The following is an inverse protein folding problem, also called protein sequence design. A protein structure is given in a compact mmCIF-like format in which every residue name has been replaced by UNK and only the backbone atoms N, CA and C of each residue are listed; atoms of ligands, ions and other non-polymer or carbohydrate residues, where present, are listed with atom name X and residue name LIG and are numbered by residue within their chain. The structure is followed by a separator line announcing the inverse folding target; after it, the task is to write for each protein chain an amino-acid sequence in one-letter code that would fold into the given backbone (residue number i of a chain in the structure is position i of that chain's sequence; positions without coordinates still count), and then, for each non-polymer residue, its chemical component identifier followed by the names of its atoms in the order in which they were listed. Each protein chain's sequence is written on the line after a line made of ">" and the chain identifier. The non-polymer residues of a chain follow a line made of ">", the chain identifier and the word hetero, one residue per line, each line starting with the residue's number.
data_IF_049324156798
#
_entry.id   IF_049324156798
#
_cell.length_a   1.000
_cell.length_b   1.000
_cell.length_c   1.000
_cell.angle_alpha   90.00
_cell.angle_beta   90.00
_cell.angle_gamma   90.00
#
_symmetry.space_group_name_H-M   'P 1'
#
loop_
_entity.id
_entity.type
_entity.pdbx_description
1 polymer ?
#
# COMPACT_ATOMS: atom_id res chain seq x y z
N UNK A 1 7.91 -5.95 19.33
CA UNK A 1 6.90 -5.46 20.77
C UNK A 1 7.36 -5.03 21.55
N UNK A 2 8.85 -5.43 22.39
CA UNK A 2 9.49 -4.51 23.38
C UNK A 2 10.45 -3.66 22.53
N UNK A 3 10.97 -3.65 21.89
CA UNK A 3 11.56 -2.76 21.28
C UNK A 3 10.78 -1.48 20.52
N UNK A 4 9.94 -1.87 20.12
CA UNK A 4 9.03 -0.71 19.90
C UNK A 4 8.42 0.05 21.03
N UNK A 5 8.17 -0.11 22.29
CA UNK A 5 7.54 0.26 23.47
C UNK A 5 6.30 0.48 23.11
N UNK A 6 5.60 -0.90 22.60
CA UNK A 6 4.78 -0.70 22.36
C UNK A 6 3.44 -1.09 24.15
N UNK A 7 2.42 -0.58 24.25
CA UNK A 7 1.76 -0.43 25.62
C UNK A 7 0.21 -1.13 25.26
N UNK A 8 -0.21 -0.69 23.98
CA UNK A 8 -1.55 -1.50 23.30
C UNK A 8 -1.30 -2.42 22.52
N UNK A 9 -1.50 -3.71 22.25
CA UNK A 9 -1.73 -4.34 21.08
C UNK A 9 -3.32 -4.69 20.65
N UNK A 10 -3.78 -4.09 18.92
CA UNK A 10 -4.99 -4.16 18.74
C UNK A 10 -4.80 -5.48 18.30
N UNK A 11 -6.10 -6.63 18.13
CA UNK A 11 -5.98 -7.91 17.61
C UNK A 11 -7.34 -8.03 17.15
N UNK A 12 -7.65 -9.53 16.68
CA UNK A 12 -8.79 -10.67 16.42
C UNK A 12 -8.75 -11.26 16.88
N UNK A 13 -10.00 -11.96 17.40
CA UNK A 13 -10.25 -13.11 18.18
C UNK A 13 -9.72 -14.38 17.13
N UNK A 14 -9.46 -14.39 15.67
CA UNK A 14 -9.02 -15.61 15.62
C UNK A 14 -7.19 -15.41 14.99
N UNK A 15 -6.61 -14.37 15.49
CA UNK A 15 -5.11 -13.96 15.93
C UNK A 15 -4.62 -14.27 17.51
N UNK A 16 -5.38 -14.42 17.96
CA UNK A 16 -5.12 -14.22 19.56
C UNK A 16 -4.50 -15.24 20.08
N UNK A 17 -4.60 -16.79 19.65
CA UNK A 17 -4.07 -17.95 20.26
C UNK A 17 -2.53 -17.71 19.20
N UNK A 18 -2.06 -17.11 18.05
CA UNK A 18 -0.73 -16.81 17.75
C UNK A 18 0.13 -15.90 18.04
N UNK A 19 -0.56 -15.04 18.99
CA UNK A 19 0.34 -13.78 19.34
C UNK A 19 1.08 -14.60 20.89
N UNK A 20 2.70 -13.39 20.46
CA UNK A 20 3.60 -13.96 21.44
C UNK A 20 2.83 -13.67 23.28
N UNK A 21 3.11 -14.43 23.64
CA UNK A 21 3.32 -13.84 25.13
C UNK A 21 3.87 -12.83 25.86
N UNK A 22 3.43 -11.61 25.91
CA UNK A 22 3.86 -10.29 26.43
C UNK A 22 3.40 -9.48 27.08
N UNK A 23 4.38 -9.12 27.82
CA UNK A 23 4.42 -9.00 29.83
C UNK A 23 3.65 -7.60 29.44
N UNK A 24 2.96 -7.25 30.35
CA UNK A 24 2.63 -5.72 30.21
C UNK A 24 2.71 -5.31 29.47
N UNK A 25 1.74 -5.74 28.40
CA UNK A 25 1.10 -4.98 27.23
C UNK A 25 -0.60 -5.62 27.01
N UNK A 26 -1.06 -4.49 27.24
CA UNK A 26 -2.75 -4.79 27.13
C UNK A 26 -3.32 -4.92 25.94
N UNK A 27 -3.95 -5.78 25.54
CA UNK A 27 -4.03 -6.71 24.46
C UNK A 27 -5.77 -6.24 23.87
N UNK A 28 -6.21 -5.66 23.17
CA UNK A 28 -7.36 -5.38 22.75
C UNK A 28 -7.90 -5.86 21.73
N UNK A 29 -9.17 -7.24 21.90
CA UNK A 29 -9.76 -7.73 20.67
C UNK A 29 -10.79 -6.36 20.25
N UNK A 30 -10.66 -6.29 19.28
CA UNK A 30 -11.59 -5.88 17.84
C UNK A 30 -13.17 -6.29 17.81
N UNK A 31 -12.85 -7.62 17.90
CA UNK A 31 -14.39 -8.43 17.64
C UNK A 31 -15.19 -8.25 19.01
N UNK A 32 -14.62 -7.61 19.54
CA UNK A 32 -15.46 -7.68 21.19
C UNK A 32 -15.33 -5.96 21.57
N UNK A 33 -14.68 -5.08 20.93
CA UNK A 33 -14.77 -3.83 21.39
C UNK A 33 -15.96 -2.99 21.05
N UNK A 34 -16.76 -2.72 21.94
CA UNK A 34 -18.52 -2.19 22.21
C UNK A 34 -17.74 -0.68 21.62
N UNK A 35 -18.51 -0.13 21.04
CA UNK A 35 -17.97 1.59 20.82
C UNK A 35 -19.18 2.27 20.79
N UNK A 36 -20.49 1.62 21.37
CA UNK A 36 -22.04 2.47 21.47
C UNK A 36 -21.70 3.37 22.11
N UNK A 37 -20.83 3.33 23.06
CA UNK A 37 -21.24 4.88 24.19
C UNK A 37 -19.82 5.89 23.12
N UNK A 38 -19.01 5.64 22.10
CA UNK A 38 -18.23 6.55 21.68
C UNK A 38 -18.74 7.96 21.31
N UNK A 39 -17.82 8.77 20.98
CA UNK A 39 -18.02 9.66 20.15
C UNK A 39 -17.84 9.35 18.94
N UNK A 40 -18.94 10.06 17.99
CA UNK A 40 -19.21 9.78 16.46
C UNK A 40 -18.07 11.22 15.58
N UNK A 41 -17.51 11.92 16.55
CA UNK A 41 -16.95 12.82 15.91
C UNK A 41 -15.37 13.04 16.37
N UNK A 42 -15.09 13.75 15.02
CA UNK A 42 -13.55 13.63 15.63
C UNK A 42 -12.51 13.76 16.70
N UNK A 43 -12.13 13.03 16.86
CA UNK A 43 -11.37 13.89 18.71
C UNK A 43 -10.17 15.00 18.77
N UNK A 44 -10.64 15.82 19.35
CA UNK A 44 -10.13 17.19 19.67
C UNK A 44 -8.35 16.83 20.02
N UNK A 45 -7.61 16.44 18.91
CA UNK A 45 -6.29 16.01 19.25
C UNK A 45 -5.27 16.75 18.71
N UNK A 46 -4.44 18.18 19.04
CA UNK A 46 -3.39 18.07 18.12
C UNK A 46 -2.35 17.18 17.67
N UNK A 47 -2.16 16.89 16.82
CA UNK A 47 -1.12 16.08 16.23
C UNK A 47 0.22 16.79 15.65
N UNK A 48 1.45 16.94 16.46
CA UNK A 48 2.87 17.23 15.94
C UNK A 48 3.25 16.77 14.45
N UNK A 49 4.11 17.43 13.96
CA UNK A 49 4.50 16.99 12.82
C UNK A 49 5.37 16.01 13.10
N UNK A 50 6.56 16.17 14.03
CA UNK A 50 7.34 15.23 14.81
C UNK A 50 7.05 13.95 15.11
N UNK A 51 5.79 13.89 15.72
CA UNK A 51 4.71 12.67 16.51
C UNK A 51 5.15 11.44 15.25
N UNK A 52 5.46 10.22 15.69
CA UNK A 52 5.63 9.15 14.88
C UNK A 52 4.21 8.96 14.21
N UNK A 53 4.10 8.38 13.13
CA UNK A 53 3.20 8.23 12.31
C UNK A 53 2.72 6.64 12.50
N UNK A 54 4.50 6.04 12.19
CA UNK A 54 4.32 4.82 11.76
C UNK A 54 5.66 4.13 11.84
N UNK A 55 5.71 2.57 13.07
CA UNK A 55 7.11 1.88 13.00
C UNK A 55 6.72 0.99 12.11
N UNK A 56 7.97 0.69 11.23
CA UNK A 56 7.79 -0.71 9.88
C UNK A 56 9.34 -1.07 10.23
N UNK A 57 9.62 -2.81 10.86
CA UNK A 57 10.86 -3.25 10.84
C UNK A 57 11.17 -3.77 10.02
N UNK A 58 12.12 -3.71 9.07
CA UNK A 58 13.43 -4.19 7.99
C UNK A 58 14.12 -4.87 8.71
N UNK A 59 14.36 -5.75 8.27
CA UNK A 59 15.26 -7.09 8.34
C UNK A 59 16.22 -6.75 9.01
N UNK A 60 17.23 -5.59 8.54
CA UNK A 60 18.47 -4.98 9.29
C UNK A 60 19.88 -5.72 8.46
N UNK A 61 20.88 -4.78 8.12
CA UNK A 61 22.07 -5.66 7.64
C UNK A 61 22.82 -6.43 8.62
N UNK A 62 22.27 -6.42 10.04
CA UNK A 62 22.88 -7.15 10.68
C UNK A 62 22.38 -8.35 11.75
N UNK A 63 21.15 -8.41 10.48
CA UNK A 63 20.49 -9.65 11.13
C UNK A 63 19.33 -9.73 12.40
N UNK A 64 19.54 -8.48 13.20
CA UNK A 64 18.78 -8.14 13.62
C UNK A 64 17.44 -7.34 13.19
N UNK A 65 16.31 -6.90 12.88
CA UNK A 65 15.27 -6.16 12.66
C UNK A 65 15.56 -4.66 13.33
N UNK A 66 15.16 -3.52 11.98
CA UNK A 66 15.50 -2.37 12.86
C UNK A 66 14.45 -1.48 12.57
N UNK A 67 13.91 -1.12 14.02
CA UNK A 67 12.59 -0.21 13.60
C UNK A 67 12.76 1.11 12.75
N UNK A 68 12.06 1.41 11.67
CA UNK A 68 12.25 2.66 11.02
C UNK A 68 11.01 3.48 11.21
N UNK A 69 11.31 4.48 12.36
CA UNK A 69 10.27 5.53 12.71
C UNK A 69 10.12 6.77 11.87
N UNK A 70 9.00 6.87 11.32
CA UNK A 70 8.80 7.98 10.47
C UNK A 70 7.11 8.51 10.95
N UNK A 71 7.69 10.11 11.06
CA UNK A 71 6.99 11.29 11.50
C UNK A 71 5.65 11.52 10.58
N UNK A 72 4.65 12.11 11.44
CA UNK A 72 3.53 12.77 10.57
C UNK A 72 3.70 13.65 9.72
N UNK A 73 4.30 14.39 9.71
CA UNK A 73 4.75 16.02 8.71
C UNK A 73 5.75 15.00 7.51
N UNK A 74 6.47 13.84 7.66
CA UNK A 74 7.10 13.07 6.45
C UNK A 74 6.46 12.61 5.64
N UNK A 75 5.27 11.54 7.02
CA UNK A 75 4.23 10.90 5.65
C UNK A 75 3.42 11.77 4.98
N UNK A 76 3.01 12.92 5.66
CA UNK A 76 1.70 13.67 5.03
C UNK A 76 2.33 14.39 3.24
N UNK A 77 4.05 14.97 3.60
CA UNK A 77 3.94 15.26 2.69
C UNK A 77 4.82 14.63 1.34
N UNK A 78 4.91 13.23 1.90
CA UNK A 78 5.10 12.30 0.39
C UNK A 78 3.48 11.83 -0.20
N UNK A 79 2.72 11.94 0.92
CA UNK A 79 0.88 11.41 0.37
C UNK A 79 0.71 12.86 -0.85
N UNK A 80 1.16 14.09 0.01
CA UNK A 80 0.64 15.76 -1.36
C UNK A 80 1.29 15.53 -2.30
N UNK A 81 2.67 14.94 -2.36
CA UNK A 81 3.81 14.60 -3.25
C UNK A 81 3.51 13.79 -4.68
N UNK A 82 3.22 12.42 -3.76
CA UNK A 82 2.90 11.50 -4.89
C UNK A 82 1.54 11.56 -5.30
N UNK A 83 0.20 12.10 -4.69
CA UNK A 83 -1.05 12.04 -4.78
C UNK A 83 -0.74 12.80 -6.18
N UNK A 84 -0.17 14.28 -6.60
CA UNK A 84 -0.20 15.25 -7.50
C UNK A 84 0.60 15.05 -8.61
N UNK A 85 2.03 13.94 -8.27
CA UNK A 85 2.82 13.19 -9.29
C UNK A 85 1.77 12.15 -9.61
N UNK A 86 0.73 11.66 -9.59
CA UNK A 86 -0.01 10.46 -10.05
C UNK A 86 -1.27 11.22 -10.31
N UNK A 87 -1.66 12.40 -10.61
CA UNK A 87 -2.86 13.16 -10.65
C UNK A 87 -4.12 12.51 -10.29
N UNK A 88 -3.76 12.36 -8.97
CA UNK A 88 -5.29 11.70 -8.29
C UNK A 88 -6.26 12.79 -8.11
N UNK A 89 -7.10 11.90 -7.80
CA UNK A 89 -8.75 12.62 -8.00
C UNK A 89 -9.37 11.57 -7.16
N UNK A 90 -10.97 12.64 -6.60
CA UNK A 90 -11.77 11.85 -5.83
C UNK A 90 -12.55 10.80 -6.50
N UNK A 91 -12.25 10.87 -7.68
CA UNK A 91 -12.77 9.75 -8.86
C UNK A 91 -12.04 8.16 -9.06
N UNK A 92 -10.60 8.33 -8.52
CA UNK A 92 -9.38 7.47 -8.65
C UNK A 92 -10.55 6.32 -7.75
N UNK A 93 -9.83 4.93 -7.66
CA UNK A 93 -10.10 3.67 -7.28
C UNK A 93 -8.61 2.78 -7.12
N UNK A 94 -8.15 2.95 -6.05
CA UNK A 94 -6.89 2.38 -5.39
C UNK A 94 -7.52 0.74 -5.11
N UNK A 95 -6.08 -0.40 -5.63
CA UNK A 95 -6.85 -1.79 -5.06
C UNK A 95 -5.34 -1.87 -4.33
N UNK A 96 -5.63 -1.47 -3.01
CA UNK A 96 -4.62 -1.94 -1.85
C UNK A 96 -4.19 -3.25 -1.62
N UNK A 97 -3.26 -3.77 -2.52
CA UNK A 97 -2.68 -5.11 -2.79
C UNK A 97 -1.42 -5.10 -2.19
N UNK A 98 -0.61 -4.01 -2.12
CA UNK A 98 0.66 -4.55 -0.95
C UNK A 98 0.43 -4.87 0.96
N UNK A 99 1.08 -5.83 1.03
CA UNK A 99 1.12 -6.13 2.48
C UNK A 99 1.74 -4.92 3.61
N UNK A 100 0.34 -4.66 4.28
CA UNK A 100 0.88 -3.96 5.46
C UNK A 100 1.97 -3.42 6.29
N UNK A 101 2.79 -5.05 5.88
CA UNK A 101 4.40 -4.60 6.97
C UNK A 101 5.33 -3.90 6.32
N UNK A 102 4.65 -3.10 5.04
CA UNK A 102 5.28 -2.69 4.07
C UNK A 102 4.97 -1.07 4.22
N UNK A 103 5.99 -0.16 3.84
CA UNK A 103 5.57 1.23 4.22
C UNK A 103 4.73 1.66 2.84
N UNK A 104 5.33 0.87 1.81
CA UNK A 104 4.88 0.67 -0.02
C UNK A 104 3.52 0.64 0.32
N UNK A 105 2.85 0.22 1.10
CA UNK A 105 1.67 -0.30 1.14
C UNK A 105 0.91 1.02 2.06
N UNK A 106 1.63 1.48 2.94
CA UNK A 106 1.30 2.91 3.32
C UNK A 106 0.45 4.36 2.68
N UNK A 107 1.77 4.19 1.50
CA UNK A 107 1.46 5.32 0.26
C UNK A 107 -0.06 4.92 -0.21
N UNK A 108 -0.81 3.42 -0.23
CA UNK A 108 -1.23 3.16 -1.08
C UNK A 108 -2.64 2.86 -0.49
N UNK A 109 -2.85 3.57 0.92
CA UNK A 109 -3.77 3.70 1.14
C UNK A 109 -4.40 5.34 2.09
N UNK A 110 -3.21 5.72 2.20
CA UNK A 110 -3.23 7.33 2.62
C UNK A 110 -3.10 8.20 1.51
N UNK A 111 -2.51 7.69 1.01
CA UNK A 111 -2.55 9.04 -0.61
C UNK A 111 -3.59 8.88 -0.83
N UNK A 112 -4.79 7.87 -1.65
CA UNK A 112 -5.71 7.83 -2.06
C UNK A 112 -6.90 8.63 -0.94
N UNK A 113 -7.29 8.09 0.19
CA UNK A 113 -7.59 8.87 1.03
C UNK A 113 -7.75 10.02 1.65
N UNK A 114 -6.37 10.65 1.29
CA UNK A 114 -6.39 12.11 1.88
C UNK A 114 -6.47 13.10 0.13
N UNK A 115 -6.61 12.34 -0.46
CA UNK A 115 -7.43 12.99 -1.90
C UNK A 115 -8.78 12.88 -2.14
N UNK A 116 -9.54 12.27 -1.22
CA UNK A 116 -10.88 11.93 -1.34
C UNK A 116 -11.47 10.74 -2.73
N UNK A 117 -10.44 9.95 -2.66
CA UNK A 117 -10.49 8.46 -3.87
C UNK A 117 -10.70 7.71 -2.45
N UNK A 118 -11.34 5.98 -3.67
CA UNK A 118 -11.58 5.12 -3.23
C UNK A 118 -10.56 4.12 -3.07
N UNK A 119 -10.79 3.54 -1.72
CA UNK A 119 -9.31 2.29 -1.76
C UNK A 119 -10.60 1.06 -1.21
N UNK A 120 -10.19 0.17 -2.46
CA UNK A 120 -10.49 -1.24 -2.43
C UNK A 120 -9.81 -2.11 -1.60
N UNK A 121 -9.98 -2.82 -0.84
CA UNK A 121 -9.23 -3.63 0.23
C UNK A 121 -9.35 -5.11 0.10
N UNK A 122 -8.87 -5.80 -0.18
CA UNK A 122 -8.51 -7.63 0.14
C UNK A 122 -8.14 -8.15 1.63
N UNK A 123 -8.71 -9.34 1.18
CA UNK A 123 -7.98 -9.63 2.54
C UNK A 123 -6.79 -10.45 2.39
N UNK A 124 -5.93 -11.24 3.07
CA UNK A 124 -4.52 -11.31 3.65
C UNK A 124 -4.21 -12.42 2.68
N UNK A 125 -5.17 -13.45 2.30
CA UNK A 125 -4.94 -14.03 1.30
C UNK A 125 -3.93 -14.02 -0.39
N UNK A 126 -2.77 -14.78 -0.31
CA UNK A 126 -2.28 -14.29 -1.83
C UNK A 126 -3.33 -14.54 -2.85
N UNK A 127 -3.80 -13.58 -3.74
CA UNK A 127 -5.17 -13.62 -4.62
C UNK A 127 -4.46 -14.20 -5.69
N UNK A 128 -5.16 -15.16 -6.79
CA UNK A 128 -4.68 -15.60 -7.95
C UNK A 128 -4.47 -14.58 -8.77
N UNK A 129 -3.83 -14.70 -9.77
CA UNK A 129 -3.76 -13.29 -10.70
C UNK A 129 -5.08 -13.25 -11.49
N UNK A 130 -5.62 -14.41 -11.54
CA UNK A 130 -7.77 -14.23 -11.98
C UNK A 130 -8.23 -13.80 -10.81
N UNK A 131 -8.16 -13.75 -10.09
CA UNK A 131 -9.22 -12.88 -8.21
C UNK A 131 -8.36 -11.23 -8.57
N UNK A 132 -7.24 -10.93 -9.35
CA UNK A 132 -6.55 -9.65 -9.31
C UNK A 132 -7.20 -8.82 -10.49
N UNK A 133 -7.50 -10.09 -11.28
CA UNK A 133 -7.76 -9.43 -12.90
C UNK A 133 -9.59 -8.94 -12.85
N UNK A 134 -10.06 -10.21 -12.00
CA UNK A 134 -11.38 -9.64 -12.40
C UNK A 134 -12.01 -8.70 -11.04
N UNK A 135 -11.08 -8.31 -9.88
CA UNK A 135 -11.41 -6.88 -9.01
C UNK A 135 -10.89 -6.30 -9.89
N UNK A 136 -10.34 -6.03 -10.54
CA UNK A 136 -9.60 -4.89 -11.18
C UNK A 136 -10.34 -4.57 -12.37
N UNK A 137 -11.38 -5.31 -13.00
CA UNK A 137 -12.55 -5.15 -13.72
C UNK A 137 -13.79 -4.83 -13.00
N UNK A 138 -14.40 -5.27 -11.85
CA UNK A 138 -15.52 -5.66 -11.39
C UNK A 138 -15.77 -3.74 -10.46
N UNK A 139 -14.20 -3.91 -9.68
CA UNK A 139 -14.53 -2.51 -8.71
C UNK A 139 -13.92 -1.34 -9.51
N UNK A 140 -14.03 -1.25 -11.16
CA UNK A 140 -13.17 -0.13 -11.59
C UNK A 140 -11.77 0.54 -11.01
N UNK A 141 -10.94 -0.38 -10.58
CA UNK A 141 -9.69 0.03 -10.42
C UNK A 141 -9.22 1.28 -11.06
N UNK A 142 -8.74 2.46 -11.11
CA UNK A 142 -7.88 3.23 -11.65
C UNK A 142 -6.61 3.45 -11.65
N UNK A 143 -6.01 2.73 -10.31
CA UNK A 143 -4.38 2.42 -10.02
C UNK A 143 -4.45 1.56 -9.59
N UNK A 144 -3.43 1.31 -9.30
CA UNK A 144 -2.69 0.05 -8.61
C UNK A 144 -1.25 -0.20 -8.89
N UNK A 145 -0.62 -0.65 -6.75
CA UNK A 145 0.75 -0.98 -6.93
C UNK A 145 0.89 -2.34 -7.02
N UNK A 146 1.55 -2.86 -7.72
CA UNK A 146 1.58 -4.35 -7.83
C UNK A 146 3.47 -4.47 -7.81
N UNK A 147 4.01 -5.69 -7.34
CA UNK A 147 5.30 -6.32 -7.72
C UNK A 147 5.72 -6.35 -9.04
N UNK A 148 6.68 -6.30 -9.60
CA UNK A 148 7.13 -6.48 -10.98
C UNK A 148 6.68 -7.71 -11.66
N UNK A 149 7.04 -8.78 -10.67
CA UNK A 149 6.54 -10.47 -10.82
C UNK A 149 5.43 -10.95 -10.97
N UNK A 150 4.34 -9.76 -9.81
CA UNK A 150 3.24 -9.69 -9.81
C UNK A 150 2.46 -9.33 -11.68
N UNK A 151 2.80 -8.19 -11.70
CA UNK A 151 2.62 -7.25 -12.79
C UNK A 151 3.06 -8.21 -13.95
N UNK A 152 3.89 -8.95 -14.64
CA UNK A 152 4.32 -9.68 -15.03
C UNK A 152 3.35 -11.07 -15.55
N UNK A 153 3.04 -11.65 -14.37
CA UNK A 153 1.58 -12.46 -14.69
C UNK A 153 0.36 -12.19 -14.94
N UNK A 154 0.09 -10.76 -14.21
CA UNK A 154 -1.23 -9.82 -15.09
C UNK A 154 -0.93 -9.66 -16.28
N UNK A 155 -0.04 -9.20 -16.84
CA UNK A 155 0.05 -9.22 -18.71
C UNK A 155 -0.03 -10.35 -19.50
N UNK A 156 0.67 -11.41 -18.44
CA UNK A 156 0.19 -12.99 -19.42
C UNK A 156 -1.19 -13.00 -19.16
N UNK A 157 -1.91 -12.71 -18.10
CA UNK A 157 -3.06 -13.22 -18.02
C UNK A 157 -3.99 -12.56 -18.72
N UNK A 158 -3.87 -10.95 -18.94
CA UNK A 158 -4.93 -9.91 -19.78
C UNK A 158 -4.83 -10.21 -21.40
N UNK A 159 -3.56 -11.07 -21.77
CA UNK A 159 -2.96 -11.71 -23.04
C UNK A 159 -4.12 -12.69 -23.63
N UNK A 160 -3.97 -13.77 -22.73
CA UNK A 160 -4.87 -14.76 -22.78
C UNK A 160 -6.66 -14.47 -22.46
N UNK A 161 -6.79 -13.31 -22.10
CA UNK A 161 -8.04 -12.72 -21.79
C UNK A 161 -8.65 -11.98 -22.71
N UNK A 162 -7.64 -11.08 -23.85
CA UNK A 162 -7.90 -10.44 -25.07
C UNK A 162 -7.89 -9.49 -24.50
N UNK A 163 -8.09 -9.45 -23.35
CA UNK A 163 -8.16 -7.67 -23.02
C UNK A 163 -7.96 -7.41 -22.04
N UNK A 164 -7.93 -5.49 -21.76
CA UNK A 164 -7.13 -5.34 -20.58
C UNK A 164 -8.20 -4.77 -19.87
N UNK A 165 -7.96 -5.06 -18.45
CA UNK A 165 -8.80 -4.44 -17.13
C UNK A 165 -9.23 -3.36 -16.78
N UNK A 166 -8.70 -2.64 -17.20
CA UNK A 166 -9.15 -0.72 -17.63
C UNK A 166 -8.30 0.23 -16.62
N UNK A 167 -7.32 -0.42 -16.12
CA UNK A 167 -6.62 0.51 -15.12
C UNK A 167 -5.57 1.86 -15.94
N UNK A 168 -5.86 2.92 -15.28
CA UNK A 168 -4.93 3.98 -15.60
C UNK A 168 -3.52 3.79 -15.42
N UNK A 169 -3.34 3.82 -14.15
CA UNK A 169 -1.86 3.63 -13.94
C UNK A 169 -1.60 2.68 -12.74
N UNK A 170 -0.38 2.08 -13.35
CA UNK A 170 -0.08 0.67 -13.06
C UNK A 170 1.52 1.45 -12.30
N UNK A 171 1.61 0.98 -10.83
CA UNK A 171 3.02 1.35 -10.58
C UNK A 171 4.09 0.05 -9.82
N UNK A 172 5.18 0.24 -9.90
CA UNK A 172 5.73 -0.79 -9.36
C UNK A 172 7.02 -0.75 -8.90
N UNK A 173 7.94 -1.43 -8.18
CA UNK A 173 8.79 -0.90 -7.06
C UNK A 173 9.35 -2.31 -6.67
N UNK A 174 10.68 -2.26 -5.73
CA UNK A 174 11.19 -3.26 -4.68
C UNK A 174 11.63 -4.39 -5.62
N UNK A 175 11.99 -4.52 -7.24
CA UNK A 175 12.40 -5.72 -7.83
C UNK A 175 12.94 -4.76 -8.93
N UNK A 176 13.57 -5.62 -10.15
CA UNK A 176 14.45 -5.00 -10.97
C UNK A 176 12.98 -5.31 -12.07
N UNK A 177 13.16 -4.40 -13.07
CA UNK A 177 12.40 -4.00 -13.71
C UNK A 177 12.50 -3.61 -15.27
N UNK A 178 12.82 -5.25 -16.44
CA UNK A 178 13.73 -5.15 -17.96
C UNK A 178 12.34 -4.13 -18.91
N UNK A 179 13.27 -3.76 -19.50
CA UNK A 179 12.79 -3.06 -20.86
C UNK A 179 11.35 -3.53 -21.44
N UNK A 180 11.83 -5.21 -21.64
CA UNK A 180 10.79 -6.69 -22.00
C UNK A 180 9.13 -6.70 -21.39
N UNK A 181 9.67 -6.50 -20.13
CA UNK A 181 8.34 -6.08 -19.27
C UNK A 181 7.64 -4.73 -19.62
N UNK A 182 8.41 -4.20 -19.30
CA UNK A 182 7.35 -2.46 -19.93
C UNK A 182 6.75 -3.24 -21.20
N UNK A 183 7.35 -2.88 -22.20
CA UNK A 183 6.77 -2.95 -23.50
C UNK A 183 5.55 -4.35 -23.52
N UNK A 184 6.40 -5.44 -22.66
CA UNK A 184 4.65 -6.49 -22.36
C UNK A 184 3.45 -5.92 -21.92
N UNK A 185 3.68 -5.37 -20.28
CA UNK A 185 2.54 -4.70 -19.75
C UNK A 185 1.53 -3.37 -20.55
N UNK A 186 2.40 -2.91 -21.09
CA UNK A 186 2.08 -1.43 -21.90
C UNK A 186 0.90 -2.41 -22.98
N UNK A 187 1.13 -3.15 -23.88
CA UNK A 187 0.87 -3.93 -24.81
C UNK A 187 -0.45 -4.78 -24.26
N UNK A 188 -0.13 -5.26 -22.97
CA UNK A 188 -1.19 -6.53 -22.53
C UNK A 188 -2.47 -5.64 -22.00
N UNK A 189 -1.73 -4.30 -21.10
CA UNK A 189 -2.61 -3.68 -19.88
C UNK A 189 -3.11 -2.50 -20.42
N UNK A 190 -2.14 -2.19 -21.57
CA UNK A 190 -2.90 -0.88 -22.33
C UNK A 190 -2.80 0.17 -20.74
N UNK A 191 -2.19 0.82 -20.08
CA UNK A 191 -2.17 1.96 -19.96
C UNK A 191 -2.08 3.59 -20.09
N UNK A 192 -2.60 4.27 -19.36
CA UNK A 192 -2.11 5.75 -19.42
C UNK A 192 -0.50 6.07 -19.51
N UNK A 193 -0.78 5.37 -17.86
CA UNK A 193 0.34 5.66 -17.19
C UNK A 193 1.49 4.88 -16.92
N UNK A 194 2.80 4.68 -16.53
CA UNK A 194 3.61 3.69 -16.03
C UNK A 194 4.92 4.55 -15.07
N UNK A 195 4.31 3.91 -13.95
CA UNK A 195 5.08 4.64 -12.70
C UNK A 195 5.96 3.64 -11.95
N UNK A 196 7.31 3.73 -12.15
CA UNK A 196 8.10 3.01 -11.41
C UNK A 196 9.16 3.71 -9.89
N UNK A 197 8.75 3.43 -9.08
CA UNK A 197 9.46 4.05 -7.56
C UNK A 197 10.46 3.62 -7.04
N UNK A 198 11.67 4.09 -6.25
CA UNK A 198 12.45 3.13 -5.41
C UNK A 198 12.04 4.48 -4.19
N UNK A 199 12.97 3.75 -3.36
CA UNK A 199 12.86 4.25 -1.78
C UNK A 199 13.27 3.25 -0.67
N UNK A 200 14.14 3.22 -0.14
CA UNK A 200 14.29 2.19 1.17
C UNK A 200 13.30 2.79 2.18
N UNK A 201 13.18 2.13 2.95
CA UNK A 201 11.90 2.48 3.99
C UNK A 201 12.73 3.76 4.97
N UNK A 202 13.41 3.76 5.32
CA UNK A 202 14.58 5.02 6.20
C UNK A 202 14.20 6.40 5.30
N UNK A 203 13.52 6.53 3.94
CA UNK A 203 13.84 7.55 2.89
C UNK A 203 12.29 8.09 2.97
N UNK A 204 11.15 7.49 3.67
CA UNK A 204 9.44 7.61 3.66
C UNK A 204 9.24 6.73 1.92
N UNK A 205 9.18 5.77 1.98
CA UNK A 205 8.23 5.08 0.99
C UNK A 205 8.98 5.09 -0.49
N UNK A 206 9.19 6.11 -1.22
CA UNK A 206 9.36 6.36 -2.43
C UNK A 206 9.89 7.62 -2.85
N UNK A 207 10.94 8.66 -2.65
CA UNK A 207 11.47 9.71 -2.89
C UNK A 207 11.92 10.05 -4.23
N UNK A 208 12.41 8.68 -5.40
CA UNK A 208 12.36 8.84 -6.76
C UNK A 208 11.33 8.08 -7.22
N UNK A 209 10.55 8.93 -8.38
CA UNK A 209 10.23 8.34 -9.04
C UNK A 209 10.37 8.18 -10.45
N UNK A 210 10.33 7.78 -11.46
CA UNK A 210 10.05 7.79 -13.16
C UNK A 210 8.54 7.43 -13.31
N UNK A 211 8.02 8.56 -13.82
CA UNK A 211 6.49 8.00 -14.82
C UNK A 211 7.24 8.84 -15.82
N UNK A 212 6.16 8.04 -17.00
CA UNK A 212 6.02 7.93 -18.16
C UNK A 212 5.05 7.71 -18.65
N UNK A 213 4.27 8.38 -19.99
CA UNK A 213 2.98 7.71 -20.72
C UNK A 213 3.49 6.43 -21.12
N UNK A 214 2.43 5.45 -21.34
CA UNK A 214 2.74 4.20 -22.12
C UNK A 214 2.87 4.14 -23.60
N UNK A 215 2.37 5.27 -24.28
CA UNK A 215 2.92 5.67 -25.29
C UNK A 215 4.26 6.34 -26.07
N UNK A 216 4.69 6.58 -24.82
CA UNK A 216 6.48 7.45 -24.97
C UNK A 216 7.30 6.91 -24.51
N UNK A 217 6.78 5.12 -23.86
CA UNK A 217 7.67 4.61 -22.86
C UNK A 217 8.31 3.44 -23.50
#
# INVERSE_FOLDING_TARGET
>A
LEDAGVKLLLSHQAALPRLPEVVGIEVLDLNHLELSGESSEAPAIEIHPEQLAYLIYTSGSTGKPKGVAVAHGAIALHCQAIGERYELTAEDRELHFLSVSFDGAHERWLTPLSHGARVVIRDQQLWSVQQTYDCLIEEGISVVALPPSYLRQLAEWAEQCGKAPGVKTYCFAGEAFSRELLQQVIRSLQPTWIINGYGPTETVVTPTLWRVPAITA
#
